data_IF_111906177068
#
_entry.id   IF_111906177068
#
_cell.length_a   1.000
_cell.length_b   1.000
_cell.length_c   1.000
_cell.angle_alpha   90.00
_cell.angle_beta   90.00
_cell.angle_gamma   90.00
#
_symmetry.space_group_name_H-M   'P 1'
#
loop_
_entity.id
_entity.type
_entity.pdbx_description
1 polymer ?
#
# COMPACT_ATOMS: atom_id res chain seq x y z
N UNK A 1 8.57 -4.20 -49.55
CA UNK A 1 8.09 -5.78 -49.59
C UNK A 1 6.85 -6.23 -49.13
N UNK A 2 6.61 -5.75 -48.44
CA UNK A 2 5.51 -5.71 -47.35
C UNK A 2 3.93 -5.75 -48.04
N UNK A 3 3.90 -4.90 -49.40
CA UNK A 3 3.13 -4.93 -50.08
C UNK A 3 2.59 -6.16 -51.20
N UNK A 4 3.57 -6.70 -51.16
CA UNK A 4 4.21 -8.20 -52.60
C UNK A 4 3.33 -9.27 -52.59
N UNK A 5 3.43 -9.31 -50.69
CA UNK A 5 2.75 -10.52 -50.48
C UNK A 5 1.10 -10.76 -50.19
N UNK A 6 0.36 -9.59 -49.91
CA UNK A 6 -0.83 -9.14 -49.66
C UNK A 6 -1.59 -9.46 -50.99
N UNK A 7 -1.00 -9.08 -52.09
CA UNK A 7 -1.77 -9.07 -53.12
C UNK A 7 -1.55 -10.76 -54.32
N UNK A 8 -0.35 -11.64 -53.68
CA UNK A 8 -0.65 -12.90 -53.88
C UNK A 8 -1.51 -14.29 -53.21
N UNK A 9 -2.17 -13.37 -51.94
CA UNK A 9 -3.00 -14.54 -51.08
C UNK A 9 -4.23 -13.91 -51.66
N UNK A 10 -4.59 -12.73 -52.13
CA UNK A 10 -6.12 -12.22 -53.04
C UNK A 10 -6.49 -13.19 -54.24
N UNK A 11 -5.73 -13.72 -54.48
CA UNK A 11 -5.51 -14.16 -56.05
C UNK A 11 -5.82 -16.01 -55.84
N UNK A 12 -5.48 -16.56 -55.15
CA UNK A 12 -5.86 -17.65 -54.50
C UNK A 12 -7.13 -18.27 -53.95
N UNK A 13 -8.29 -17.17 -53.71
CA UNK A 13 -9.09 -17.27 -52.99
C UNK A 13 -10.49 -16.70 -54.12
N UNK A 14 -10.40 -16.36 -55.39
CA UNK A 14 -11.04 -16.31 -56.44
C UNK A 14 -11.54 -17.66 -57.43
N UNK A 15 -10.78 -18.96 -57.20
CA UNK A 15 -10.69 -20.41 -57.91
C UNK A 15 -11.81 -21.05 -57.37
N UNK A 16 -12.30 -20.99 -56.17
CA UNK A 16 -13.14 -22.36 -55.69
C UNK A 16 -14.93 -21.60 -55.00
N UNK A 17 -15.29 -21.88 -56.18
CA UNK A 17 -16.84 -21.56 -55.63
C UNK A 17 -17.09 -22.45 -55.10
N UNK A 18 -18.07 -22.46 -53.41
CA UNK A 18 -19.21 -22.48 -53.15
C UNK A 18 -19.94 -22.66 -51.76
N UNK A 19 -20.55 -21.99 -51.42
CA UNK A 19 -21.21 -21.48 -50.39
C UNK A 19 -20.76 -22.30 -48.99
N UNK A 20 -20.00 -21.58 -48.07
CA UNK A 20 -20.37 -21.93 -46.52
C UNK A 20 -19.85 -20.62 -46.26
N UNK A 21 -21.16 -19.40 -45.42
CA UNK A 21 -20.73 -18.58 -44.79
C UNK A 21 -20.53 -19.14 -43.57
N UNK A 22 -18.90 -18.70 -43.32
CA UNK A 22 -17.86 -19.14 -42.31
C UNK A 22 -17.75 -17.72 -41.42
N UNK A 23 -18.22 -17.44 -40.34
CA UNK A 23 -18.18 -16.40 -39.71
C UNK A 23 -16.37 -16.66 -39.29
N UNK A 24 -15.40 -15.64 -39.90
CA UNK A 24 -14.07 -15.28 -39.72
C UNK A 24 -14.62 -14.58 -38.57
N UNK A 25 -13.85 -15.30 -36.68
CA UNK A 25 -13.78 -14.88 -35.78
C UNK A 25 -11.93 -14.12 -36.08
N UNK A 26 -12.61 -12.69 -36.51
CA UNK A 26 -10.75 -12.32 -36.57
C UNK A 26 -10.17 -12.44 -35.06
N UNK A 27 -9.68 -13.90 -35.25
CA UNK A 27 -8.42 -13.64 -33.79
C UNK A 27 -7.74 -12.66 -34.13
N UNK A 28 -7.03 -11.83 -33.16
CA UNK A 28 -6.03 -10.93 -33.55
C UNK A 28 -4.78 -11.19 -33.53
N UNK A 29 -4.07 -11.77 -34.99
CA UNK A 29 -2.63 -12.29 -34.74
C UNK A 29 -1.76 -11.19 -33.96
N UNK A 30 -1.39 -11.88 -32.80
CA UNK A 30 -0.20 -11.75 -32.00
C UNK A 30 0.84 -11.70 -32.99
N UNK A 31 1.18 -10.49 -33.08
CA UNK A 31 2.50 -10.01 -33.96
C UNK A 31 3.47 -10.92 -33.39
N UNK A 32 3.84 -12.30 -34.53
CA UNK A 32 4.60 -13.40 -33.96
C UNK A 32 5.90 -13.00 -33.66
N UNK A 33 6.44 -13.21 -32.63
CA UNK A 33 7.62 -12.45 -32.48
C UNK A 33 8.34 -12.70 -33.07
N UNK A 34 9.07 -11.56 -33.47
CA UNK A 34 10.38 -11.70 -34.61
C UNK A 34 11.59 -13.22 -34.11
N UNK A 35 11.91 -14.06 -34.96
CA UNK A 35 12.97 -14.95 -34.51
C UNK A 35 13.99 -14.81 -33.97
N UNK A 36 14.36 -15.33 -32.63
CA UNK A 36 15.59 -15.26 -32.14
C UNK A 36 16.26 -14.61 -33.22
N UNK A 37 17.35 -13.60 -32.64
CA UNK A 37 18.24 -12.96 -33.84
C UNK A 37 19.51 -13.96 -33.28
N UNK A 38 20.20 -14.84 -34.31
CA UNK A 38 21.22 -15.73 -34.08
C UNK A 38 22.36 -15.27 -33.11
N UNK A 39 22.96 -13.61 -33.15
CA UNK A 39 23.65 -13.19 -32.31
C UNK A 39 23.46 -12.78 -30.62
N UNK A 40 24.96 -12.55 -30.10
CA UNK A 40 24.72 -11.84 -29.05
C UNK A 40 24.12 -10.80 -28.66
N UNK A 41 23.04 -10.35 -27.83
CA UNK A 41 21.85 -9.57 -27.64
C UNK A 41 22.52 -8.59 -26.99
N UNK A 42 22.45 -7.30 -27.31
CA UNK A 42 23.30 -6.24 -27.16
C UNK A 42 22.24 -5.77 -25.55
N UNK A 43 23.17 -5.49 -24.35
CA UNK A 43 23.03 -4.84 -23.79
C UNK A 43 22.19 -3.93 -23.58
N UNK A 44 20.79 -3.82 -22.84
CA UNK A 44 19.82 -2.65 -22.78
C UNK A 44 20.40 -1.67 -21.70
N UNK A 45 21.25 -2.04 -20.75
CA UNK A 45 21.86 -1.23 -19.78
C UNK A 45 22.90 -1.54 -19.15
N UNK A 46 23.83 -0.44 -19.27
CA UNK A 46 25.30 -0.64 -19.29
C UNK A 46 25.44 -0.85 -17.18
N UNK A 47 24.36 -0.40 -16.16
CA UNK A 47 24.61 -0.33 -15.11
C UNK A 47 24.26 -2.14 -15.05
N UNK A 48 25.91 -2.62 -14.89
CA UNK A 48 25.64 -4.33 -13.92
C UNK A 48 24.39 -4.63 -12.63
N UNK A 49 24.50 -4.12 -11.89
CA UNK A 49 23.53 -4.04 -10.90
C UNK A 49 21.68 -4.22 -11.56
N UNK A 50 21.70 -4.00 -12.53
CA UNK A 50 20.47 -4.42 -13.65
C UNK A 50 20.42 -5.97 -13.96
N UNK A 51 21.78 -6.42 -13.97
CA UNK A 51 21.70 -7.96 -14.64
C UNK A 51 20.95 -8.84 -13.55
N UNK A 52 19.73 -9.60 -14.10
CA UNK A 52 19.47 -10.33 -13.91
C UNK A 52 20.78 -11.63 -13.48
N UNK A 53 21.09 -12.25 -12.26
CA UNK A 53 21.56 -13.60 -11.91
C UNK A 53 20.97 -14.84 -11.17
N UNK A 54 21.35 -16.17 -11.91
CA UNK A 54 20.23 -17.02 -11.57
C UNK A 54 19.39 -17.62 -11.46
N UNK A 55 18.55 -18.43 -11.24
CA UNK A 55 17.52 -19.51 -11.03
C UNK A 55 16.10 -18.99 -10.84
N UNK A 56 16.18 -17.76 -10.03
CA UNK A 56 14.77 -17.37 -8.81
C UNK A 56 14.86 -17.51 -7.34
N UNK A 57 14.22 -16.99 -6.73
CA UNK A 57 14.66 -16.51 -5.54
C UNK A 57 15.18 -16.04 -4.68
N UNK A 58 15.46 -16.30 -3.28
CA UNK A 58 16.25 -15.63 -2.44
C UNK A 58 17.20 -15.24 -2.88
N UNK A 59 18.49 -16.43 -3.44
CA UNK A 59 19.82 -16.33 -3.55
C UNK A 59 19.87 -15.82 -4.86
N UNK A 60 19.10 -15.53 -5.26
CA UNK A 60 18.67 -14.82 -7.00
C UNK A 60 19.18 -13.45 -7.22
N UNK A 61 19.57 -13.19 -8.22
CA UNK A 61 19.31 -11.51 -8.45
C UNK A 61 18.30 -11.63 -9.43
N UNK A 62 16.98 -10.44 -9.33
CA UNK A 62 16.00 -10.32 -10.79
C UNK A 62 16.40 -9.13 -11.16
N UNK A 63 17.31 -8.10 -11.11
CA UNK A 63 17.66 -7.19 -11.61
C UNK A 63 16.94 -5.76 -10.98
N UNK A 64 16.42 -5.92 -9.40
CA UNK A 64 15.61 -4.61 -8.72
C UNK A 64 16.55 -4.27 -7.41
N UNK A 65 16.80 -3.31 -7.66
CA UNK A 65 17.83 -2.49 -6.61
C UNK A 65 16.52 -1.37 -5.74
N UNK A 66 15.75 -2.01 -4.72
CA UNK A 66 14.54 -1.00 -4.59
C UNK A 66 15.14 -0.33 -2.97
N UNK A 67 14.94 0.96 -3.33
CA UNK A 67 15.07 1.83 -1.62
C UNK A 67 13.28 1.72 -1.21
N UNK A 68 13.30 1.67 0.00
CA UNK A 68 12.61 1.00 0.86
C UNK A 68 12.33 2.58 2.03
N UNK A 69 11.48 3.31 1.66
CA UNK A 69 11.48 4.48 3.12
C UNK A 69 10.20 3.74 3.53
N UNK A 70 10.66 3.59 4.88
CA UNK A 70 9.73 3.06 6.06
C UNK A 70 9.63 1.90 5.87
N UNK A 71 10.33 0.91 5.94
CA UNK A 71 11.04 -0.16 5.92
C UNK A 71 10.74 -0.85 7.20
N UNK A 72 11.13 -0.02 8.00
CA UNK A 72 10.58 -0.34 9.68
C UNK A 72 9.10 -0.48 10.19
N UNK A 73 8.07 0.33 8.92
CA UNK A 73 7.10 0.00 9.71
C UNK A 73 5.85 -1.00 9.55
N UNK A 74 5.02 -1.26 9.04
CA UNK A 74 3.77 -2.43 9.20
C UNK A 74 4.43 -2.80 7.97
N UNK A 75 3.61 -1.90 7.20
CA UNK A 75 3.55 -2.84 5.79
C UNK A 75 5.10 -2.94 4.88
N UNK A 76 6.48 -1.76 5.65
CA UNK A 76 7.24 -2.11 5.47
C UNK A 76 7.89 -3.10 5.30
N UNK A 77 7.73 -3.74 6.87
CA UNK A 77 8.47 -5.37 7.06
C UNK A 77 7.96 -6.60 5.82
N UNK A 78 6.74 -6.25 5.95
CA UNK A 78 6.14 -7.08 4.96
C UNK A 78 6.76 -7.07 3.39
N UNK A 79 6.82 -5.73 2.60
CA UNK A 79 7.27 -5.46 1.48
C UNK A 79 8.96 -6.20 1.67
N UNK A 80 9.71 -5.73 2.43
CA UNK A 80 11.01 -6.01 2.55
C UNK A 80 10.82 -7.78 2.49
N UNK A 81 10.13 -8.75 3.05
CA UNK A 81 9.97 -9.95 3.06
C UNK A 81 10.09 -10.46 2.07
N UNK A 82 8.91 -9.87 1.08
CA UNK A 82 8.63 -10.38 -0.20
C UNK A 82 9.99 -9.56 -1.35
N UNK A 83 10.15 -8.60 -1.27
CA UNK A 83 11.20 -8.54 -2.06
C UNK A 83 12.75 -9.35 -2.08
N UNK A 84 12.94 -9.81 -0.85
CA UNK A 84 14.07 -11.11 -0.32
C UNK A 84 13.84 -11.64 -0.98
N UNK A 85 12.72 -12.65 -0.78
CA UNK A 85 12.41 -14.14 -1.41
C UNK A 85 12.40 -13.53 -2.69
N UNK A 86 12.21 -12.68 -3.27
CA UNK A 86 12.48 -12.57 -4.79
C UNK A 86 13.24 -12.55 -5.69
N UNK A 87 14.55 -12.15 -4.79
CA UNK A 87 16.10 -11.89 -4.42
C UNK A 87 16.21 -10.61 -5.33
N UNK A 88 15.54 -9.47 -5.00
CA UNK A 88 15.70 -8.39 -4.91
C UNK A 88 16.90 -7.34 -4.16
N UNK A 89 17.75 -6.61 -4.55
CA UNK A 89 18.33 -6.25 -3.36
C UNK A 89 17.94 -4.81 -2.98
N UNK A 90 18.07 -4.49 -1.81
CA UNK A 90 17.02 -3.44 -1.17
C UNK A 90 18.20 -2.86 0.30
N UNK A 91 18.25 -1.22 0.09
CA UNK A 91 18.68 -0.35 0.84
C UNK A 91 17.69 0.01 1.14
N UNK A 92 17.78 0.12 2.71
CA UNK A 92 16.67 0.17 3.94
C UNK A 92 16.65 1.44 4.30
N UNK A 93 16.55 2.68 4.42
CA UNK A 93 16.93 3.94 4.87
C UNK A 93 16.41 3.76 6.17
N UNK A 94 16.59 3.71 7.33
CA UNK A 94 16.10 4.05 8.80
C UNK A 94 16.85 5.53 9.48
N UNK A 95 15.65 5.79 10.23
CA UNK A 95 15.73 6.36 11.60
C UNK A 95 15.42 6.50 12.76
N UNK A 96 16.73 5.92 13.92
CA UNK A 96 16.45 6.03 14.86
C UNK A 96 17.43 4.83 15.31
N UNK A 97 17.13 3.57 16.00
CA UNK A 97 18.01 2.98 16.77
C UNK A 97 18.22 1.61 15.95
N UNK A 98 19.51 1.40 15.56
CA UNK A 98 19.79 0.13 14.86
C UNK A 98 18.80 -1.59 15.67
N UNK A 99 18.53 -0.96 16.68
CA UNK A 99 17.63 -2.08 17.06
C UNK A 99 16.17 -2.36 16.62
N UNK A 100 16.11 -1.27 16.30
CA UNK A 100 14.93 -1.19 15.00
C UNK A 100 15.02 -1.86 13.56
N UNK A 101 16.31 -2.16 13.44
CA UNK A 101 16.68 -2.59 11.78
C UNK A 101 16.64 -4.24 11.53
N UNK A 102 17.35 -4.51 12.88
CA UNK A 102 17.40 -5.93 13.10
C UNK A 102 16.79 -6.65 12.63
N UNK A 103 15.55 -6.76 13.15
CA UNK A 103 14.00 -7.55 12.58
C UNK A 103 14.37 -7.62 10.88
N UNK A 104 15.02 -6.67 10.14
CA UNK A 104 15.16 -6.49 9.11
C UNK A 104 16.21 -7.50 7.68
N UNK A 105 17.18 -7.74 9.29
CA UNK A 105 18.52 -8.33 8.41
C UNK A 105 17.89 -9.71 8.06
N UNK A 106 16.97 -10.41 8.43
CA UNK A 106 16.72 -12.12 8.11
C UNK A 106 15.66 -11.93 7.06
N UNK A 107 15.30 -10.74 6.20
CA UNK A 107 14.10 -10.93 5.17
C UNK A 107 15.02 -11.13 4.20
N UNK A 108 16.55 -11.12 3.75
CA UNK A 108 17.14 -11.30 2.87
C UNK A 108 18.61 -12.39 2.94
N UNK A 109 19.40 -12.55 1.88
CA UNK A 109 20.36 -12.81 2.07
C UNK A 109 22.07 -12.19 2.47
N UNK A 110 22.65 -12.69 2.61
CA UNK A 110 24.12 -11.67 3.02
C UNK A 110 24.28 -10.67 1.66
N UNK A 111 24.60 -9.46 1.95
CA UNK A 111 24.79 -8.52 0.97
C UNK A 111 23.73 -7.96 0.47
N UNK A 112 22.42 -9.20 0.28
CA UNK A 112 21.00 -8.14 -0.48
C UNK A 112 20.51 -6.93 0.54
N UNK A 113 20.42 -6.73 2.07
CA UNK A 113 19.99 -5.90 2.58
C UNK A 113 21.04 -5.00 2.95
N UNK A 114 20.54 -3.76 2.75
CA UNK A 114 21.42 -2.74 2.71
C UNK A 114 20.93 -1.57 4.11
N UNK A 115 21.46 -0.98 5.16
CA UNK A 115 21.04 0.00 5.87
C UNK A 115 21.68 0.82 5.99
N UNK A 116 20.68 1.85 5.59
CA UNK A 116 21.33 3.53 5.51
C UNK A 116 20.70 4.01 6.55
N UNK A 117 21.45 4.77 7.84
CA UNK A 117 21.25 6.08 8.12
C UNK A 117 20.53 7.40 7.52
N UNK A 118 19.39 7.94 7.60
CA UNK A 118 18.45 8.80 6.97
C UNK A 118 17.63 9.76 7.82
N UNK A 119 17.54 11.28 7.68
CA UNK A 119 16.78 11.99 8.39
C UNK A 119 15.51 12.74 6.85
N UNK A 120 14.74 12.71 7.10
CA UNK A 120 13.38 13.30 6.28
C UNK A 120 13.73 14.54 5.92
N UNK A 121 14.42 14.73 6.97
CA UNK A 121 14.37 16.70 6.65
C UNK A 121 15.68 17.37 6.01
N UNK A 122 16.72 16.18 5.87
CA UNK A 122 18.29 16.00 5.37
C UNK A 122 18.21 15.73 3.69
N UNK A 123 18.28 16.63 2.96
CA UNK A 123 18.42 16.06 1.70
C UNK A 123 19.51 15.26 0.90
N UNK A 124 20.87 15.63 2.08
CA UNK A 124 22.05 14.83 1.39
C UNK A 124 22.10 13.30 1.47
N UNK A 125 21.12 12.95 2.82
CA UNK A 125 20.83 11.10 3.45
C UNK A 125 19.49 10.59 2.27
N UNK A 126 18.76 11.51 1.78
CA UNK A 126 17.91 10.71 1.22
C UNK A 126 18.78 10.34 -0.50
N UNK A 127 19.58 11.31 -1.05
CA UNK A 127 20.18 11.13 -2.16
C UNK A 127 21.16 9.79 -2.27
N UNK A 128 21.67 10.47 -1.29
CA UNK A 128 22.59 8.70 -1.15
C UNK A 128 22.33 7.69 -0.98
N UNK A 129 20.59 7.81 0.02
CA UNK A 129 20.07 6.12 0.10
C UNK A 129 19.42 6.01 -1.25
N UNK A 130 19.13 6.53 -2.06
CA UNK A 130 18.43 6.51 -3.64
C UNK A 130 19.52 6.09 -4.76
N UNK A 131 20.65 6.56 -4.73
CA UNK A 131 21.99 6.81 -5.52
C UNK A 131 22.04 5.28 -6.36
N UNK A 132 21.90 4.45 -5.78
CA UNK A 132 22.11 3.01 -6.89
C UNK A 132 21.18 2.35 -6.74
N UNK A 133 19.85 2.86 -6.76
CA UNK A 133 18.32 2.56 -7.38
C UNK A 133 17.07 1.98 -8.43
N UNK A 134 17.08 1.66 -8.85
CA UNK A 134 16.08 1.74 -9.84
C UNK A 134 15.01 1.16 -9.47
N UNK A 135 14.33 1.28 -8.14
CA UNK A 135 13.19 1.22 -8.00
C UNK A 135 12.82 1.89 -6.29
N UNK A 136 12.22 3.28 -6.01
CA UNK A 136 12.04 3.31 -5.08
C UNK A 136 10.41 3.55 -4.66
N UNK A 137 10.24 2.67 -3.46
CA UNK A 137 8.81 2.53 -2.64
C UNK A 137 9.29 3.17 -1.10
N UNK A 138 7.99 4.22 -1.67
CA UNK A 138 7.63 5.60 0.12
C UNK A 138 6.26 4.89 0.43
N UNK A 139 6.76 4.36 1.68
CA UNK A 139 6.14 4.01 2.71
C UNK A 139 5.60 4.37 3.69
N UNK A 140 6.85 5.84 4.12
CA UNK A 140 6.22 6.98 4.74
C UNK A 140 4.97 7.20 5.17
N UNK A 141 4.77 7.51 6.28
CA UNK A 141 3.38 8.03 6.84
C UNK A 141 3.24 7.73 8.28
N UNK A 142 2.28 8.85 8.77
CA UNK A 142 1.96 8.51 10.46
C UNK A 142 0.75 8.57 10.34
N UNK A 143 0.15 8.22 11.47
CA UNK A 143 -1.58 8.55 11.51
C UNK A 143 -2.05 9.68 12.57
N UNK A 144 -0.93 9.77 13.83
CA UNK A 144 -0.82 11.71 14.65
C UNK A 144 0.25 11.91 14.35
N UNK A 145 0.01 13.45 14.89
CA UNK A 145 1.22 14.30 14.95
C UNK A 145 1.90 14.43 15.89
N UNK A 146 3.56 14.21 15.63
CA UNK A 146 4.85 14.50 16.94
C UNK A 146 4.82 15.90 17.22
N UNK A 147 5.56 16.22 18.53
CA UNK A 147 6.11 17.30 18.92
C UNK A 147 7.08 17.92 17.54
N UNK A 148 7.52 17.33 16.90
CA UNK A 148 8.84 17.77 15.83
C UNK A 148 8.09 17.57 14.28
N UNK A 149 7.02 16.39 14.28
CA UNK A 149 6.68 16.02 12.91
C UNK A 149 5.19 16.49 12.60
N UNK A 150 4.62 17.31 12.07
CA UNK A 150 3.31 17.72 11.56
C UNK A 150 2.55 16.73 10.25
N UNK A 151 1.32 16.52 10.14
CA UNK A 151 1.22 15.70 8.63
C UNK A 151 1.62 16.29 7.68
N UNK A 152 1.51 17.75 7.35
CA UNK A 152 2.09 18.09 6.04
C UNK A 152 3.75 17.98 6.29
N UNK A 153 3.99 18.10 7.41
CA UNK A 153 5.63 17.48 6.83
C UNK A 153 6.48 16.31 6.42
N UNK A 154 5.34 15.26 6.93
CA UNK A 154 6.01 14.01 6.69
C UNK A 154 5.14 13.31 5.20
N UNK A 155 3.31 13.78 4.97
CA UNK A 155 2.82 13.46 4.09
C UNK A 155 2.84 14.14 2.61
N UNK A 156 3.48 15.60 2.68
CA UNK A 156 3.13 16.64 1.67
C UNK A 156 5.27 17.01 1.51
N UNK A 157 5.74 17.46 2.43
CA UNK A 157 6.87 17.79 2.11
C UNK A 157 7.64 16.73 2.22
N UNK A 158 7.65 15.83 3.33
CA UNK A 158 8.59 14.54 2.99
C UNK A 158 8.44 13.23 1.54
N UNK A 159 7.12 13.65 1.31
CA UNK A 159 7.08 12.88 0.18
C UNK A 159 7.67 13.38 -1.17
N UNK A 160 6.98 14.30 -1.23
CA UNK A 160 8.08 15.79 -2.28
C UNK A 160 9.39 15.56 -2.65
N UNK A 161 9.83 15.93 -1.47
CA UNK A 161 11.23 15.70 -1.27
C UNK A 161 11.65 13.78 -1.95
N UNK A 162 11.53 13.40 -1.11
CA UNK A 162 12.12 11.34 -1.55
C UNK A 162 11.67 11.97 -3.55
N UNK A 163 10.52 12.26 -3.88
CA UNK A 163 10.26 11.95 -5.12
C UNK A 163 10.69 12.92 -6.13
N UNK A 164 10.88 13.92 -5.53
CA UNK A 164 12.08 14.68 -6.46
C UNK A 164 13.34 14.65 -6.44
N UNK A 165 14.20 14.19 -5.51
CA UNK A 165 15.55 13.62 -5.17
C UNK A 165 15.53 12.00 -5.89
N UNK A 166 14.56 11.64 -5.91
CA UNK A 166 14.41 10.19 -6.57
C UNK A 166 14.56 10.64 -8.06
N UNK A 167 13.38 11.30 -8.71
CA UNK A 167 13.90 12.10 -10.08
C UNK A 167 15.24 12.06 -10.42
N UNK A 168 15.90 13.48 -9.89
CA UNK A 168 17.28 13.98 -9.58
C UNK A 168 18.35 12.68 -10.49
N UNK A 169 17.92 11.73 -8.99
CA UNK A 169 18.74 10.57 -9.16
C UNK A 169 18.62 9.49 -10.60
N UNK A 170 17.58 9.60 -11.30
CA UNK A 170 17.18 8.76 -12.30
C UNK A 170 16.94 7.32 -12.24
N UNK A 171 15.93 7.32 -11.01
CA UNK A 171 15.26 6.40 -10.44
C UNK A 171 13.98 5.38 -11.60
N UNK A 172 14.08 4.76 -11.98
CA UNK A 172 12.97 3.88 -12.96
C UNK A 172 11.52 3.91 -12.27
N UNK A 173 11.76 3.75 -11.54
CA UNK A 173 9.65 3.31 -11.17
C UNK A 173 9.94 3.54 -9.64
N UNK A 174 8.96 4.78 -9.22
CA UNK A 174 8.50 5.53 -8.07
C UNK A 174 7.49 5.16 -7.27
N UNK A 175 7.47 4.09 -6.17
CA UNK A 175 5.67 4.16 -6.25
C UNK A 175 5.46 4.75 -4.74
N UNK A 176 4.11 4.98 -4.23
CA UNK A 176 4.04 5.75 -2.88
C UNK A 176 2.35 5.31 -3.14
N UNK A 177 2.62 5.06 -1.60
CA UNK A 177 1.51 4.61 -0.37
C UNK A 177 0.71 5.58 0.21
N UNK A 178 -0.72 5.65 -0.39
CA UNK A 178 -1.67 6.96 0.19
C UNK A 178 -2.43 6.56 0.71
N UNK A 179 -3.95 6.50 0.68
CA UNK A 179 -5.04 5.69 1.33
C UNK A 179 -6.55 6.07 0.23
N UNK A 180 -6.92 5.17 0.69
CA UNK A 180 -8.19 5.32 -0.17
C UNK A 180 -9.30 6.52 -0.16
N UNK A 181 -9.80 6.91 1.08
CA UNK A 181 -10.35 8.28 0.99
C UNK A 181 -9.75 9.42 1.07
N UNK A 182 -8.73 9.67 0.37
CA UNK A 182 -8.17 10.95 0.20
C UNK A 182 -9.34 12.00 -0.62
N UNK A 183 -9.61 13.04 -0.17
CA UNK A 183 -10.15 14.20 -0.18
C UNK A 183 -9.23 15.58 0.35
N UNK A 184 -9.44 16.06 -1.33
CA UNK A 184 -9.18 17.99 -0.68
C UNK A 184 -10.08 18.29 1.00
N UNK A 185 -11.30 18.22 0.23
CA UNK A 185 -12.66 18.53 1.37
C UNK A 185 -12.85 17.45 2.26
N UNK A 186 -12.74 16.79 3.36
CA UNK A 186 -13.20 15.73 3.90
C UNK A 186 -14.48 16.15 5.02
N UNK A 187 -15.69 15.28 4.67
CA UNK A 187 -16.71 16.05 5.37
C UNK A 187 -16.12 16.13 6.68
N UNK A 188 -16.95 16.92 7.09
CA UNK A 188 -16.82 16.96 8.82
C UNK A 188 -17.13 16.27 9.60
N UNK A 189 -17.12 15.28 10.55
CA UNK A 189 -18.42 15.26 11.80
C UNK A 189 -17.99 15.25 12.84
N UNK A 190 -16.72 15.53 13.42
CA UNK A 190 -16.57 16.38 15.10
C UNK A 190 -15.69 17.14 15.04
N UNK A 191 -14.43 17.01 14.11
CA UNK A 191 -13.85 18.02 14.23
C UNK A 191 -13.70 19.15 12.96
N UNK A 192 -14.07 20.61 13.20
CA UNK A 192 -14.19 21.36 12.17
C UNK A 192 -13.08 21.36 11.24
N UNK A 193 -13.47 21.49 9.98
CA UNK A 193 -12.67 20.94 8.50
C UNK A 193 -12.21 19.73 8.34
N UNK A 194 -12.82 18.90 8.54
CA UNK A 194 -12.81 17.36 8.72
C UNK A 194 -11.26 17.03 9.13
N UNK A 195 -10.80 15.45 8.08
CA UNK A 195 -10.14 15.10 8.77
C UNK A 195 -8.44 15.73 8.19
N UNK A 196 -7.41 16.25 8.90
CA UNK A 196 -6.03 16.74 8.66
C UNK A 196 -5.60 15.66 7.91
N UNK A 197 -5.57 14.43 8.34
CA UNK A 197 -5.09 13.69 8.05
C UNK A 197 -5.28 13.41 6.26
N UNK A 198 -6.42 13.13 6.17
CA UNK A 198 -6.76 12.58 4.45
C UNK A 198 -6.57 13.71 3.68
N UNK A 199 -6.58 15.04 4.09
CA UNK A 199 -6.15 16.67 3.35
C UNK A 199 -4.83 16.18 3.05
N UNK A 200 -3.83 15.62 4.06
CA UNK A 200 -2.51 15.99 4.02
C UNK A 200 -1.61 15.01 2.78
N UNK A 201 -2.31 13.77 2.86
CA UNK A 201 -2.47 12.21 2.08
C UNK A 201 -3.28 12.93 0.90
N UNK A 202 -3.77 14.00 0.16
CA UNK A 202 -4.32 14.05 -1.06
C UNK A 202 -3.21 15.13 -1.35
N UNK A 203 -2.92 16.05 -0.45
CA UNK A 203 -2.17 17.19 -1.44
C UNK A 203 -0.73 16.42 -1.36
N UNK A 204 -0.21 15.55 -0.19
CA UNK A 204 0.45 14.44 -0.78
C UNK A 204 1.15 13.65 -2.08
N UNK A 205 0.14 13.31 -2.37
CA UNK A 205 -0.49 12.46 -3.87
C UNK A 205 -0.26 13.65 -5.08
N UNK A 206 -1.08 14.75 -4.95
CA UNK A 206 -0.54 15.78 -5.73
C UNK A 206 0.71 16.19 -6.22
N UNK A 207 1.70 16.95 -4.88
CA UNK A 207 2.46 17.12 -4.65
C UNK A 207 3.72 15.73 -5.57
N UNK A 208 3.33 14.44 -5.26
CA UNK A 208 4.23 13.47 -5.92
C UNK A 208 4.54 13.46 -7.04
N UNK A 209 3.11 13.40 -7.64
CA UNK A 209 2.49 13.20 -9.10
C UNK A 209 3.49 14.57 -10.22
N UNK A 210 3.59 16.00 -9.17
CA UNK A 210 4.69 16.77 -9.70
C UNK A 210 5.94 17.05 -9.70
N UNK A 211 6.47 16.59 -8.60
CA UNK A 211 7.82 15.78 -8.32
C UNK A 211 8.26 14.81 -9.82
N UNK A 212 7.43 13.48 -9.26
CA UNK A 212 7.54 12.44 -9.96
C UNK A 212 6.03 12.29 -11.13
N UNK A 213 6.45 12.46 -12.22
CA UNK A 213 4.78 12.04 -12.95
C UNK A 213 4.26 10.96 -13.07
N UNK A 214 5.60 10.15 -13.26
CA UNK A 214 5.07 8.68 -13.30
C UNK A 214 5.02 7.99 -11.87
N UNK A 215 4.94 8.34 -11.18
CA UNK A 215 4.79 7.46 -10.25
C UNK A 215 3.30 7.10 -9.97
N UNK A 216 3.56 5.59 -9.14
CA UNK A 216 2.55 4.83 -9.29
C UNK A 216 2.11 4.68 -7.79
N UNK A 217 0.56 5.15 -7.43
CA UNK A 217 0.17 5.57 -6.36
C UNK A 217 -0.91 4.32 -5.85
N UNK A 218 -0.61 3.79 -4.77
CA UNK A 218 -1.60 3.09 -4.02
C UNK A 218 -2.50 3.49 -2.91
N UNK A 219 -3.89 3.18 -2.93
CA UNK A 219 -4.77 3.89 -1.70
C UNK A 219 -5.21 2.66 -0.98
N UNK A 220 -4.60 2.25 -0.33
CA UNK A 220 -5.08 1.27 0.51
C UNK A 220 -6.30 1.83 1.48
N UNK A 221 -7.57 1.00 1.36
CA UNK A 221 -8.00 0.90 2.41
C UNK A 221 -7.58 0.57 3.85
N UNK A 222 -8.44 0.34 5.42
CA UNK A 222 -8.17 0.10 6.37
C UNK A 222 -7.00 -1.38 6.04
N UNK A 223 -6.00 -1.51 6.51
CA UNK A 223 -4.43 -2.60 6.31
C UNK A 223 -4.78 -3.76 7.74
N UNK A 224 -5.26 -4.97 7.49
CA UNK A 224 -5.21 -5.76 9.17
C UNK A 224 -4.02 -6.41 8.48
N UNK A 225 -3.57 -7.05 9.59
CA UNK A 225 -2.56 -8.28 9.63
C UNK A 225 -1.62 -8.28 11.35
N UNK A 226 -0.76 -9.07 11.19
CA UNK A 226 -0.27 -8.89 12.16
C UNK A 226 0.71 -7.95 12.58
N UNK A 227 0.54 -7.26 13.84
CA UNK A 227 0.94 -5.60 14.39
C UNK A 227 0.32 -4.77 13.41
N UNK A 228 -0.95 -5.38 12.73
CA UNK A 228 -1.45 -3.92 13.01
C UNK A 228 -1.83 -2.85 13.66
N UNK A 229 -2.37 -1.95 12.94
CA UNK A 229 -3.13 -0.50 13.92
C UNK A 229 -4.61 -0.78 13.85
N UNK A 230 -5.24 -1.52 12.74
CA UNK A 230 -7.05 -1.69 12.78
C UNK A 230 -7.38 -2.65 13.66
N UNK A 231 -7.24 -3.66 13.85
CA UNK A 231 -7.51 -5.09 14.51
C UNK A 231 -7.28 -4.45 16.17
N UNK A 232 -6.01 -4.19 16.21
CA UNK A 232 -5.29 -3.74 17.78
C UNK A 232 -6.14 -2.88 17.97
N UNK A 233 -6.85 -1.54 17.62
CA UNK A 233 -7.06 -0.89 17.92
C UNK A 233 -8.77 -0.81 18.45
N UNK A 234 -9.43 -2.08 18.05
CA UNK A 234 -10.23 -1.91 18.72
C UNK A 234 -10.20 -3.30 19.92
N UNK A 235 -9.83 -4.06 19.54
CA UNK A 235 -9.06 -5.14 20.87
C UNK A 235 -8.22 -4.08 22.26
N UNK A 236 -7.79 -3.03 21.92
CA UNK A 236 -6.96 -2.24 23.05
C UNK A 236 -8.03 -1.59 23.88
N UNK A 237 -7.89 -2.10 24.96
CA UNK A 237 -8.54 -1.29 26.36
C UNK A 237 -8.81 0.15 26.60
N UNK A 238 -8.16 0.98 25.89
CA UNK A 238 -8.32 2.06 26.07
C UNK A 238 -9.43 2.88 24.60
N UNK A 239 -9.37 2.29 23.81
CA UNK A 239 -10.97 2.17 22.97
C UNK A 239 -11.90 2.04 23.62
N UNK A 240 -12.05 1.50 24.26
CA UNK A 240 -13.22 0.83 25.21
C UNK A 240 -13.47 1.73 26.06
N UNK A 241 -14.85 1.82 26.74
CA UNK A 241 -15.63 2.51 27.27
C UNK A 241 -15.74 1.65 28.52
N UNK A 242 -15.24 1.10 29.55
CA UNK A 242 -15.42 -0.33 30.48
C UNK A 242 -15.72 -0.91 29.82
N UNK A 243 -16.79 -2.05 29.59
CA UNK A 243 -17.27 -2.74 28.67
C UNK A 243 -17.86 -2.59 27.03
N UNK A 244 -17.99 -1.64 27.28
CA UNK A 244 -18.83 -0.71 26.24
C UNK A 244 -18.00 -0.32 24.87
N UNK A 245 -18.06 -0.51 23.91
CA UNK A 245 -17.59 0.02 22.58
C UNK A 245 -17.83 1.55 21.68
N UNK A 246 -17.56 2.74 21.96
CA UNK A 246 -18.22 3.74 21.48
C UNK A 246 -17.81 3.72 20.13
N UNK A 247 -18.49 4.36 19.08
CA UNK A 247 -19.14 3.91 17.43
C UNK A 247 -19.49 5.48 17.32
N UNK A 248 -19.56 6.08 15.92
CA UNK A 248 -20.32 7.23 15.39
C UNK A 248 -21.14 6.36 14.90
N UNK A 249 -22.35 6.79 15.05
CA UNK A 249 -23.77 6.52 14.83
C UNK A 249 -24.10 4.92 15.12
N UNK A 250 -23.17 4.18 16.21
CA UNK A 250 -22.74 2.93 16.43
C UNK A 250 -22.54 2.02 15.55
N UNK A 251 -21.94 2.51 14.72
CA UNK A 251 -20.96 2.00 13.30
C UNK A 251 -22.12 1.23 12.55
N UNK A 252 -23.33 1.88 12.32
CA UNK A 252 -23.92 1.59 11.21
C UNK A 252 -24.17 2.05 10.49
N UNK A 253 -23.69 3.30 10.07
CA UNK A 253 -23.62 3.62 8.96
C UNK A 253 -22.01 3.89 8.25
N UNK A 254 -21.37 3.00 8.57
CA UNK A 254 -20.00 2.99 7.95
C UNK A 254 -19.55 1.41 7.73
N UNK A 255 -19.80 1.90 6.26
CA UNK A 255 -19.28 0.77 5.49
C UNK A 255 -17.42 0.60 5.23
N UNK A 256 -17.18 -0.61 5.92
CA UNK A 256 -15.46 -0.44 5.50
C UNK A 256 -15.13 -1.97 4.47
N UNK A 257 -14.04 -1.79 3.63
CA UNK A 257 -13.74 -2.91 3.02
C UNK A 257 -12.23 -3.03 2.87
N UNK A 258 -11.78 -3.55 4.43
CA UNK A 258 -10.17 -3.93 4.68
C UNK A 258 -9.54 -4.84 4.00
N UNK A 259 -8.44 -4.55 3.45
CA UNK A 259 -7.23 -5.29 3.04
C UNK A 259 -6.08 -6.20 3.52
N UNK A 260 -6.08 -7.42 3.25
CA UNK A 260 -4.86 -8.08 4.04
C UNK A 260 -3.20 -7.33 3.70
N UNK A 261 -2.70 -7.14 4.84
CA UNK A 261 -1.58 -6.57 4.91
C UNK A 261 -0.04 -7.25 3.64
N UNK A 262 -0.37 -8.77 3.58
CA UNK A 262 0.22 -9.57 2.10
C UNK A 262 0.11 -8.90 1.18
N UNK A 263 -1.28 -8.48 0.75
CA UNK A 263 -2.17 -8.78 -0.50
C UNK A 263 -1.37 -7.23 -1.03
N UNK A 264 -1.71 -6.28 -0.27
CA UNK A 264 -0.62 -4.96 -0.68
C UNK A 264 0.45 -5.02 -0.79
N UNK A 265 1.75 -5.80 0.35
CA UNK A 265 2.81 -5.94 -0.25
C UNK A 265 2.90 -6.41 -1.45
N UNK A 266 2.05 -7.40 -1.87
CA UNK A 266 1.92 -8.56 -3.10
C UNK A 266 1.98 -7.20 -4.20
N UNK A 267 0.96 -6.45 -4.32
CA UNK A 267 0.28 -5.33 -5.28
C UNK A 267 1.24 -4.74 -5.33
N UNK A 268 2.35 -3.84 -4.33
CA UNK A 268 3.40 -3.39 -4.21
C UNK A 268 4.74 -3.76 -5.22
N UNK A 269 4.99 -5.09 -4.99
CA UNK A 269 5.75 -5.98 -5.99
C UNK A 269 5.87 -6.00 -7.31
N UNK A 270 4.42 -6.47 -7.88
CA UNK A 270 4.14 -6.33 -9.17
C UNK A 270 3.76 -5.43 -9.70
N UNK A 271 3.56 -3.93 -8.92
CA UNK A 271 3.58 -2.58 -9.47
C UNK A 271 5.16 -2.75 -9.73
N UNK A 272 6.08 -2.69 -8.65
CA UNK A 272 7.44 -2.46 -9.31
C UNK A 272 8.00 -3.27 -10.80
N UNK A 273 7.59 -4.72 -10.57
CA UNK A 273 7.86 -5.25 -11.71
C UNK A 273 7.35 -4.71 -13.34
N UNK A 274 5.85 -4.37 -12.73
CA UNK A 274 5.26 -4.20 -13.94
C UNK A 274 5.60 -2.62 -14.96
N UNK A 275 5.91 -2.69 -15.77
CA UNK A 275 6.05 -1.22 -16.61
C UNK A 275 4.72 -0.63 -16.71
N UNK A 276 3.80 -1.30 -16.97
CA UNK A 276 2.56 -0.51 -17.41
C UNK A 276 1.58 0.21 -16.13
N UNK A 277 2.23 -0.50 -14.91
CA UNK A 277 2.00 0.44 -13.84
C UNK A 277 2.30 1.73 -13.48
N UNK A 278 3.01 2.19 -14.39
CA UNK A 278 3.85 3.88 -14.37
C UNK A 278 2.68 4.82 -14.31
N UNK A 279 2.81 5.79 -13.49
CA UNK A 279 1.48 6.76 -13.38
C UNK A 279 0.31 6.41 -13.11
N UNK A 280 0.01 4.93 -12.81
CA UNK A 280 -1.74 4.64 -12.62
C UNK A 280 -1.72 4.75 -11.26
N UNK A 281 -3.02 4.42 -10.83
CA UNK A 281 -3.71 4.68 -9.26
C UNK A 281 -4.19 3.08 -9.04
N UNK A 282 -3.82 3.09 -8.08
CA UNK A 282 -4.40 1.16 -7.55
C UNK A 282 -5.46 1.74 -6.40
N UNK A 283 -6.46 1.21 -6.25
CA UNK A 283 -7.06 1.19 -5.04
C UNK A 283 -7.26 -0.72 -4.47
N UNK A 284 -6.79 -0.40 -3.13
CA UNK A 284 -6.09 -1.91 -2.28
C UNK A 284 -7.24 -1.77 -1.50
N UNK A 285 -8.28 -2.55 -2.04
CA UNK A 285 -9.31 -2.61 -0.98
C UNK A 285 -9.49 -4.66 -0.88
N UNK A 286 -9.84 -4.72 -0.17
CA UNK A 286 -10.26 -6.07 0.32
C UNK A 286 -11.23 -6.82 -0.88
N UNK A 287 -11.70 -8.35 -0.67
CA UNK A 287 -12.92 -8.57 -1.30
C UNK A 287 -14.47 -8.31 -0.85
N UNK A 288 -14.30 -8.32 0.45
CA UNK A 288 -16.08 -8.25 0.91
C UNK A 288 -15.84 -6.48 1.25
N UNK A 289 -17.26 -5.88 1.42
CA UNK A 289 -17.90 -4.97 1.87
C UNK A 289 -18.22 -5.40 3.48
N UNK A 290 -18.01 -4.68 4.34
CA UNK A 290 -18.50 -5.04 5.74
C UNK A 290 -19.10 -3.77 6.56
N UNK A 291 -20.48 -4.13 7.14
CA UNK A 291 -20.63 -2.85 8.60
C UNK A 291 -19.79 -2.66 9.51
N UNK A 292 -19.15 -1.11 9.77
CA UNK A 292 -18.21 -1.40 10.74
C UNK A 292 -18.91 -2.24 12.50
N UNK A 293 -20.44 -2.11 12.52
CA UNK A 293 -21.20 -2.51 13.51
C UNK A 293 -21.23 -3.94 13.77
N UNK A 294 -21.40 -4.73 12.21
CA UNK A 294 -21.15 -6.28 12.43
C UNK A 294 -19.68 -6.77 12.44
N UNK A 295 -18.86 -5.78 12.05
CA UNK A 295 -17.40 -6.67 12.08
C UNK A 295 -16.67 -6.51 13.23
N UNK A 296 -17.00 -5.23 14.10
CA UNK A 296 -16.50 -5.17 15.58
C UNK A 296 -17.23 -6.06 16.52
N UNK A 297 -18.57 -6.39 16.43
CA UNK A 297 -19.08 -7.08 17.12
C UNK A 297 -18.83 -8.66 16.81
N UNK A 298 -18.20 -8.80 15.83
CA UNK A 298 -17.28 -9.92 15.04
C UNK A 298 -16.30 -10.12 15.52
N UNK A 299 -15.68 -9.43 15.66
CA UNK A 299 -13.91 -9.11 16.64
C UNK A 299 -14.37 -9.55 18.32
N UNK A 300 -14.75 -8.64 18.73
CA UNK A 300 -15.49 -9.41 20.15
C UNK A 300 -16.34 -10.59 20.67
N UNK A 301 -16.57 -10.80 19.26
CA UNK A 301 -16.91 -12.56 19.86
C UNK A 301 -15.32 -13.57 19.72
N UNK A 302 -14.70 -13.18 18.60
CA UNK A 302 -13.38 -14.15 18.32
C UNK A 302 -12.40 -13.56 19.74
N UNK A 303 -12.53 -12.83 20.41
CA UNK A 303 -11.63 -12.26 21.47
C UNK A 303 -12.84 -13.01 23.02
N UNK A 304 -13.65 -13.70 22.59
CA UNK A 304 -14.74 -14.35 23.49
C UNK A 304 -15.08 -13.17 24.89
N UNK A 305 -15.34 -11.64 24.53
CA UNK A 305 -15.80 -10.52 25.16
C UNK A 305 -16.76 -10.18 24.66
N UNK A 306 -18.25 -11.11 24.17
CA UNK A 306 -18.84 -11.34 23.68
C UNK A 306 -20.20 -10.68 24.60
N UNK A 307 -21.53 -10.39 23.80
CA UNK A 307 -22.74 -9.61 25.15
C UNK A 307 -22.95 -10.59 26.42
N UNK A 308 -23.02 -12.20 26.02
CA UNK A 308 -23.83 -12.90 27.06
C UNK A 308 -22.48 -13.36 27.93
N UNK A 309 -21.49 -13.55 27.64
CA UNK A 309 -19.96 -13.67 28.55
C UNK A 309 -19.73 -12.69 29.09
N UNK A 310 -19.79 -11.60 28.48
CA UNK A 310 -18.47 -9.98 28.99
C UNK A 310 -19.67 -8.76 28.91
N UNK A 311 -20.27 -9.25 28.49
CA UNK A 311 -21.48 -8.12 29.04
C UNK A 311 -20.99 -6.85 27.94
N UNK A 312 -20.53 -6.92 26.57
CA UNK A 312 -20.30 -6.09 25.58
C UNK A 312 -21.11 -5.86 25.09
N UNK A 313 -21.22 -4.01 24.88
CA UNK A 313 -22.32 -3.19 24.17
C UNK A 313 -21.44 -2.32 23.23
N UNK A 314 -22.57 -2.09 22.47
CA UNK A 314 -22.07 -0.78 21.26
C UNK A 314 -23.06 0.46 21.38
N UNK A 315 -22.05 1.54 21.67
CA UNK A 315 -23.35 2.69 22.01
C UNK A 315 -23.26 4.11 21.25
N UNK A 316 -23.66 4.67 20.64
CA UNK A 316 -23.28 6.20 19.87
C UNK A 316 -22.16 6.95 20.37
N UNK A 317 -21.02 7.45 19.85
CA UNK A 317 -20.12 8.26 20.78
C UNK A 317 -20.88 9.69 20.61
N UNK A 318 -21.68 9.78 20.01
CA UNK A 318 -22.04 11.55 19.83
C UNK A 318 -23.00 11.63 21.45
N UNK A 319 -22.88 10.67 21.75
CA UNK A 319 -24.02 11.22 22.95
C UNK A 319 -22.91 11.11 24.42
N UNK A 320 -21.57 10.72 24.17
CA UNK A 320 -20.26 10.41 25.14
C UNK A 320 -19.16 11.23 25.04
N UNK A 321 -19.23 13.09 25.41
CA UNK A 321 -18.40 14.07 25.54
C UNK A 321 -17.51 13.09 26.11
N UNK A 322 -17.33 12.18 27.50
CA UNK A 322 -16.25 12.22 27.52
C UNK A 322 -15.22 10.97 27.19
N UNK A 323 -15.99 10.22 26.44
CA UNK A 323 -14.77 9.64 25.59
C UNK A 323 -14.28 10.66 24.70
N UNK A 324 -14.53 11.73 24.08
CA UNK A 324 -13.89 12.35 23.03
C UNK A 324 -13.36 13.42 23.80
N UNK A 325 -13.71 13.72 25.42
CA UNK A 325 -12.60 14.43 26.02
C UNK A 325 -11.38 13.38 26.43
N UNK A 326 -11.09 12.18 26.73
CA UNK A 326 -10.36 10.99 26.99
C UNK A 326 -9.58 11.03 25.52
N UNK A 327 -9.79 11.22 24.65
CA UNK A 327 -9.28 11.17 23.04
C UNK A 327 -8.36 12.40 22.96
N UNK A 328 -9.03 13.43 23.62
CA UNK A 328 -8.34 14.97 23.33
C UNK A 328 -7.02 14.83 24.57
N UNK A 329 -7.51 14.36 25.82
CA UNK A 329 -6.38 14.21 26.56
C UNK A 329 -5.59 13.32 26.84
N UNK A 330 -5.31 12.24 26.02
CA UNK A 330 -4.68 11.13 25.65
C UNK A 330 -3.41 12.14 24.20
N UNK A 331 -4.35 12.54 22.92
CA UNK A 331 -3.13 12.85 22.55
C UNK A 331 -2.39 14.41 23.42
N UNK A 332 -2.62 15.08 24.51
CA UNK A 332 -1.97 16.00 24.82
C UNK A 332 -1.21 14.94 25.50
N UNK A 333 -1.26 14.14 26.89
CA UNK A 333 -0.44 13.80 27.63
C UNK A 333 0.59 12.83 26.82
N UNK A 334 0.21 12.07 25.24
CA UNK A 334 1.33 11.29 24.75
C UNK A 334 1.31 11.74 23.05
N UNK A 335 2.23 13.08 23.40
CA UNK A 335 1.64 13.47 21.56
C UNK A 335 2.61 12.69 20.41
N UNK A 336 4.03 11.91 21.22
CA UNK A 336 4.69 11.14 20.38
C UNK A 336 4.14 9.57 20.07
N UNK A 337 3.20 9.34 21.37
CA UNK A 337 2.72 8.01 20.58
C UNK A 337 1.24 7.81 21.98
N UNK A 338 0.08 7.75 21.14
CA UNK A 338 -0.49 8.01 21.99
C UNK A 338 -1.51 6.84 22.21
N UNK A 339 -1.65 6.50 23.32
CA UNK A 339 -2.14 4.79 24.14
C UNK A 339 -3.26 4.31 23.18
N UNK A 340 -3.19 3.31 22.69
CA UNK A 340 -3.96 2.43 22.22
C UNK A 340 -4.16 3.01 20.63
N UNK A 341 -3.34 4.35 20.36
CA UNK A 341 -3.61 4.79 18.93
C UNK A 341 -4.72 5.78 19.14
N UNK A 342 -5.41 5.85 20.32
CA UNK A 342 -6.63 6.66 20.39
C UNK A 342 -6.39 8.28 20.59
N UNK A 343 -7.00 8.81 19.60
CA UNK A 343 -6.30 10.43 18.78
C UNK A 343 -7.66 10.88 17.64
N UNK A 344 -8.13 11.89 17.92
CA UNK A 344 -9.72 12.57 17.19
C UNK A 344 -9.33 12.18 16.01
N UNK A 345 -8.12 12.51 15.18
CA UNK A 345 -8.07 12.55 13.46
C UNK A 345 -8.12 10.72 13.58
N UNK A 346 -7.77 9.99 14.27
CA UNK A 346 -8.26 8.45 14.25
C UNK A 346 -9.65 8.12 14.54
N UNK A 347 -10.00 9.00 15.51
CA UNK A 347 -11.53 8.67 15.45
C UNK A 347 -12.50 8.94 14.02
N UNK A 348 -12.01 10.04 13.60
CA UNK A 348 -12.84 11.09 12.55
C UNK A 348 -12.77 9.74 11.50
N UNK A 349 -11.55 9.19 11.18
CA UNK A 349 -11.20 8.33 10.09
C UNK A 349 -11.75 7.01 9.67
N UNK A 350 -12.08 6.64 11.27
CA UNK A 350 -12.98 5.25 11.81
C UNK A 350 -14.01 5.78 10.88
N UNK A 351 -14.86 6.81 11.43
CA UNK A 351 -16.34 7.06 10.85
C UNK A 351 -16.51 7.26 9.28
N UNK A 352 -15.53 7.41 8.73
CA UNK A 352 -15.74 7.63 7.41
C UNK A 352 -15.80 6.33 6.76
N UNK A 353 -16.71 6.29 5.71
CA UNK A 353 -17.40 4.85 4.77
C UNK A 353 -16.28 4.66 3.46
N UNK A 354 -15.89 3.99 3.45
CA UNK A 354 -14.90 3.37 2.20
C UNK A 354 -15.63 3.86 0.61
N UNK A 355 -14.96 4.55 0.66
CA UNK A 355 -15.51 4.84 -1.00
C UNK A 355 -14.62 3.91 -1.96
N UNK A 356 -14.99 3.37 -3.07
CA UNK A 356 -14.43 2.72 -4.22
C UNK A 356 -14.85 3.45 -5.31
N UNK A 357 -13.96 3.99 -5.66
CA UNK A 357 -14.25 4.72 -7.51
C UNK A 357 -14.42 3.48 -8.75
N UNK A 358 -15.28 3.78 -9.17
CA UNK A 358 -15.38 2.67 -10.10
C UNK A 358 -14.63 3.12 -11.28
N UNK A 359 -14.23 2.00 -12.18
CA UNK A 359 -13.04 2.45 -13.44
C UNK A 359 -11.15 2.80 -12.65
N UNK A 360 -11.61 2.90 -11.43
CA UNK A 360 -9.81 3.06 -10.91
C UNK A 360 -9.46 1.49 -10.90
N UNK A 361 -8.34 0.89 -11.16
CA UNK A 361 -7.94 -0.30 -11.14
C UNK A 361 -7.61 -0.67 -9.57
N UNK A 362 -7.76 -2.23 -9.45
CA UNK A 362 -8.03 -2.86 -8.27
C UNK A 362 -6.26 -3.40 -7.88
N UNK A 363 -6.23 -3.88 -6.74
CA UNK A 363 -5.23 -5.04 -6.42
C UNK A 363 -5.24 -6.29 -7.78
N UNK A 364 -6.26 -6.89 -8.15
CA UNK A 364 -6.64 -7.76 -9.15
C UNK A 364 -6.55 -7.65 -10.61
N UNK A 365 -6.13 -6.53 -10.63
CA UNK A 365 -5.61 -5.65 -11.86
C UNK A 365 -3.69 -5.87 -12.22
N UNK A 366 -3.79 -5.53 -11.06
CA UNK A 366 -2.07 -6.28 -10.50
C UNK A 366 -2.12 -7.69 -10.25
N UNK A 367 -2.52 -8.50 -10.75
CA UNK A 367 -2.51 -10.25 -10.84
C UNK A 367 -2.48 -10.40 -8.84
N UNK A 368 -2.78 -9.66 -8.32
CA UNK A 368 -3.68 -10.48 -6.31
C UNK A 368 -4.54 -11.16 -6.45
N UNK A 369 -3.99 -12.09 -5.88
CA UNK A 369 -5.46 -12.80 -4.60
C UNK A 369 -5.45 -12.59 -3.70
N UNK A 370 -7.08 -12.07 -3.71
CA UNK A 370 -7.06 -11.07 -2.32
C UNK A 370 -7.54 -12.31 -1.57
N UNK A 371 -6.78 -11.82 -0.20
CA UNK A 371 -7.20 -12.74 1.40
C UNK A 371 -8.35 -12.33 1.97
N UNK A 372 -9.76 -13.16 2.15
CA UNK A 372 -10.47 -12.95 3.16
C UNK A 372 -10.21 -12.66 4.40
N UNK A 373 -10.99 -11.58 5.15
CA UNK A 373 -10.77 -11.69 6.23
C UNK A 373 -11.15 -12.74 7.16
N UNK A 374 -12.14 -14.01 7.05
CA UNK A 374 -13.02 -14.74 8.11
C UNK A 374 -11.32 -15.70 7.58
N UNK A 375 -10.44 -16.11 7.47
CA UNK A 375 -9.03 -16.33 7.06
C UNK A 375 -8.52 -16.30 8.09
N UNK A 376 -7.77 -14.77 8.05
CA UNK A 376 -6.77 -14.56 8.75
C UNK A 376 -6.97 -13.65 10.19
N UNK A 377 -8.06 -13.09 10.51
CA UNK A 377 -8.77 -12.34 12.10
C UNK A 377 -8.75 -13.70 12.68
N UNK A 378 -9.34 -14.38 12.68
CA UNK A 378 -9.30 -15.45 14.07
C UNK A 378 -7.80 -15.48 14.46
N UNK A 379 -6.66 -15.54 13.71
CA UNK A 379 -5.40 -15.99 14.13
C UNK A 379 -4.73 -14.53 14.95
N UNK A 380 -5.11 -13.22 13.98
CA UNK A 380 -4.31 -12.14 14.96
C UNK A 380 -4.90 -12.19 15.95
N UNK A 381 -6.57 -12.03 15.99
CA UNK A 381 -6.77 -11.95 17.23
C UNK A 381 -6.63 -13.03 18.47
N UNK A 382 -6.27 -13.84 18.07
CA UNK A 382 -6.13 -14.90 19.25
C UNK A 382 -5.60 -14.14 20.79
N UNK A 383 -4.36 -13.73 20.26
CA UNK A 383 -3.88 -12.79 21.66
C UNK A 383 -4.48 -12.45 22.28
N UNK A 384 -5.79 -11.52 22.24
CA UNK A 384 -6.61 -10.98 22.79
C UNK A 384 -7.61 -11.75 23.34
N UNK A 385 -7.72 -12.40 23.34
CA UNK A 385 -8.87 -13.72 23.63
C UNK A 385 -9.08 -13.54 25.59
#
# INVERSE_FOLDING_TARGET
MAAIVLTRNLQLAKHHGSGVVGVLCLRGYAAAAAPPEDGPRPLKTTNPAAMKRGTGGRSSFNGIVATVFGATGFVGRYVCNKLGKSGSQMILPYRGDDSDVIRLKVTGDLGQVLFHFYNLDDPASIREAVKHSNVVINLVGRDFETKNFKFKDVHVNGAERIARISREAGVERFIHLSSLNVEANPKDLFVKGGSEWLKSKYEGELRVRDAFPNATIIRPADIYGAEDRFLRYYAHIWRRQFRSMPLWHKGEKTVKQPVFVSDVAQAIINAAKDPDSAGRVYQAVGPKRYQLSELVDWFHRLMRKDQKRWGYMRYDMRWDPSFLLKAKLNSWICPGTPIGGLHPARIEREAVTDKVLTGVPTLEDLGVTLTTMEQQVPWELRPYR
#
